data_IF_903344777098
#
_entry.id   IF_903344777098
#
_cell.length_a   1.000
_cell.length_b   1.000
_cell.length_c   1.000
_cell.angle_alpha   90.00
_cell.angle_beta   90.00
_cell.angle_gamma   90.00
#
_symmetry.space_group_name_H-M   'P 1'
#
loop_
_entity.id
_entity.type
_entity.pdbx_description
1 polymer ?
#
# COMPACT_ATOMS: atom_id res chain seq x y z
N UNK A 1 -23.99 36.14 32.70
CA UNK A 1 -24.84 35.39 34.03
C UNK A 1 -25.62 34.10 33.88
N UNK A 2 -24.48 33.09 34.15
CA UNK A 2 -24.41 32.57 35.24
C UNK A 2 -22.58 31.92 34.80
N UNK A 3 -21.29 32.11 35.75
CA UNK A 3 -20.43 31.28 35.95
C UNK A 3 -20.51 30.22 36.36
N UNK A 4 -19.92 28.91 36.00
CA UNK A 4 -18.96 28.03 36.65
C UNK A 4 -17.91 27.31 36.05
N UNK A 5 -16.33 27.61 36.82
CA UNK A 5 -15.44 27.20 36.46
C UNK A 5 -15.25 26.02 37.20
N UNK A 6 -14.56 25.16 36.81
CA UNK A 6 -14.11 23.77 37.72
C UNK A 6 -12.71 23.82 37.64
N UNK A 7 -12.15 24.30 38.73
CA UNK A 7 -10.38 24.03 39.46
C UNK A 7 -10.45 22.72 39.34
N UNK A 8 -9.29 22.34 39.08
CA UNK A 8 -8.07 20.98 39.41
C UNK A 8 -6.82 21.40 39.93
N UNK A 9 -7.08 20.80 41.66
CA UNK A 9 -6.36 20.71 41.95
C UNK A 9 -5.21 20.30 41.85
N UNK A 10 -3.44 20.84 41.87
CA UNK A 10 -2.10 20.42 41.93
C UNK A 10 -1.99 19.90 43.33
N UNK A 11 -1.55 18.70 44.07
CA UNK A 11 -0.85 18.71 45.33
C UNK A 11 0.24 18.06 44.78
N UNK A 12 1.30 18.99 45.42
CA UNK A 12 2.63 18.65 45.29
C UNK A 12 2.96 18.57 47.25
N UNK A 13 3.34 16.97 47.16
CA UNK A 13 4.09 16.85 48.58
C UNK A 13 5.72 16.71 48.17
N UNK A 14 6.66 17.44 48.85
CA UNK A 14 7.43 17.15 49.45
C UNK A 14 7.95 16.59 50.71
N UNK A 15 8.25 15.64 50.44
CA UNK A 15 9.17 14.66 52.27
C UNK A 15 10.55 13.96 51.23
N UNK A 16 11.24 14.81 52.07
CA UNK A 16 13.00 14.44 52.44
C UNK A 16 13.14 13.42 53.29
N UNK A 17 14.09 12.38 52.90
CA UNK A 17 14.69 12.03 53.51
C UNK A 17 15.88 11.14 52.88
N UNK A 18 17.38 11.36 53.06
CA UNK A 18 18.55 10.82 53.10
C UNK A 18 18.83 8.98 53.07
N UNK A 19 18.83 8.73 51.86
CA UNK A 19 20.22 7.56 52.31
C UNK A 19 20.83 7.28 50.93
N UNK A 20 22.32 7.44 51.74
CA UNK A 20 23.53 7.22 51.00
C UNK A 20 23.48 5.82 49.88
N UNK A 21 23.75 5.64 48.96
CA UNK A 21 24.09 4.46 48.01
C UNK A 21 25.18 4.82 47.22
N UNK A 22 26.51 3.73 47.47
CA UNK A 22 27.81 4.17 47.21
C UNK A 22 27.52 4.24 45.65
N UNK A 23 29.12 5.24 44.75
CA UNK A 23 29.06 5.23 44.07
C UNK A 23 29.33 3.56 43.22
N UNK A 24 29.16 3.03 42.24
CA UNK A 24 29.33 2.18 40.86
C UNK A 24 29.34 2.86 39.83
N UNK A 25 30.79 3.15 39.14
CA UNK A 25 31.11 3.74 37.76
C UNK A 25 30.55 2.15 36.85
N UNK A 26 29.52 2.51 35.83
CA UNK A 26 30.10 1.70 34.92
C UNK A 26 29.36 2.95 33.46
N UNK A 27 30.29 2.08 32.58
CA UNK A 27 30.83 3.03 30.92
C UNK A 27 29.17 3.57 30.20
N UNK A 28 29.55 4.96 29.75
CA UNK A 28 28.97 5.75 29.10
C UNK A 28 28.64 4.58 27.93
N UNK A 29 27.24 4.83 27.14
CA UNK A 29 27.66 4.54 25.78
C UNK A 29 27.16 6.32 25.39
N UNK A 30 27.32 7.27 24.49
CA UNK A 30 27.78 8.62 23.85
C UNK A 30 26.19 8.61 23.31
N UNK A 31 25.15 9.28 23.63
CA UNK A 31 23.83 9.74 23.01
C UNK A 31 24.02 10.35 21.56
N UNK A 32 23.47 9.71 20.77
CA UNK A 32 23.55 10.71 19.49
C UNK A 32 22.52 10.50 18.52
N UNK A 33 21.18 11.59 18.80
CA UNK A 33 20.02 12.00 18.10
C UNK A 33 19.23 10.86 17.55
N UNK A 34 18.02 10.93 18.34
CA UNK A 34 16.43 10.52 18.34
C UNK A 34 15.86 11.42 17.00
N UNK A 35 15.90 11.18 16.12
CA UNK A 35 15.55 11.75 15.13
C UNK A 35 15.55 10.47 13.95
N UNK A 36 14.07 10.12 14.29
CA UNK A 36 14.20 8.96 12.96
C UNK A 36 12.45 8.72 13.32
N UNK A 37 11.47 9.45 12.97
CA UNK A 37 10.02 9.33 12.84
C UNK A 37 9.52 8.22 12.15
N UNK A 38 8.87 7.16 13.20
CA UNK A 38 7.81 6.21 12.54
C UNK A 38 7.34 6.18 11.58
N UNK A 39 7.71 4.78 11.34
CA UNK A 39 7.78 4.10 9.96
C UNK A 39 7.59 2.64 10.75
N UNK A 40 6.53 2.38 11.70
CA UNK A 40 6.46 0.95 11.94
C UNK A 40 4.92 1.14 12.37
N UNK A 41 4.19 1.37 11.59
CA UNK A 41 2.66 1.72 11.23
C UNK A 41 2.54 1.99 9.84
N UNK A 42 2.49 0.21 8.75
CA UNK A 42 1.22 0.16 7.92
C UNK A 42 2.31 -0.77 7.36
N UNK A 43 1.78 -2.06 7.71
CA UNK A 43 1.84 -3.02 7.63
C UNK A 43 0.16 -3.54 7.19
N UNK A 44 0.00 -2.29 5.91
CA UNK A 44 -1.14 -2.83 5.42
C UNK A 44 -0.84 -3.86 4.40
N UNK A 45 -1.38 -4.89 4.01
CA UNK A 45 -0.82 -5.69 2.74
C UNK A 45 -0.33 -4.78 1.66
N UNK A 46 0.45 -4.65 1.23
CA UNK A 46 0.96 -3.58 0.09
C UNK A 46 0.79 -5.04 -0.87
N UNK A 47 -0.19 -4.43 -1.57
CA UNK A 47 -0.68 -5.02 -2.69
C UNK A 47 -0.81 -4.11 -4.36
N UNK A 48 0.88 -3.88 -4.86
CA UNK A 48 0.99 -3.13 -5.99
C UNK A 48 0.23 -3.71 -7.10
N UNK A 49 -0.04 -2.92 -7.77
CA UNK A 49 -0.70 -2.49 -9.16
C UNK A 49 -0.19 -1.67 -10.62
N UNK A 50 -0.38 -2.54 -11.32
CA UNK A 50 0.76 -1.91 -12.59
C UNK A 50 -0.04 0.07 -12.85
N UNK A 51 -1.32 -0.03 -12.99
CA UNK A 51 -1.53 1.31 -13.03
C UNK A 51 -1.07 2.50 -12.19
N UNK A 52 -0.66 2.24 -10.64
CA UNK A 52 -0.59 2.94 -9.73
C UNK A 52 0.47 2.87 -8.92
N UNK A 53 1.60 1.91 -9.30
CA UNK A 53 2.68 1.56 -8.57
C UNK A 53 3.97 1.32 -9.44
N UNK A 54 3.47 0.56 -10.33
CA UNK A 54 5.06 0.03 -11.62
C UNK A 54 4.95 0.52 -12.57
N UNK A 55 4.11 1.52 -12.97
CA UNK A 55 3.80 2.39 -14.35
C UNK A 55 4.50 3.57 -14.15
N UNK A 56 4.50 4.70 -12.59
CA UNK A 56 5.38 5.09 -12.42
C UNK A 56 6.83 5.27 -12.70
N UNK A 57 7.34 3.85 -12.46
CA UNK A 57 8.40 3.10 -12.02
C UNK A 57 8.89 3.10 -13.73
N UNK A 58 8.15 2.66 -14.31
CA UNK A 58 8.28 2.07 -15.99
C UNK A 58 8.86 3.11 -16.69
N UNK A 59 7.78 4.39 -16.14
CA UNK A 59 7.96 5.63 -17.25
C UNK A 59 9.11 6.42 -16.71
N UNK A 60 9.46 6.53 -15.31
CA UNK A 60 10.30 6.93 -14.97
C UNK A 60 11.82 6.72 -15.00
N UNK A 61 12.13 5.06 -15.40
CA UNK A 61 13.56 4.64 -15.57
C UNK A 61 13.70 3.96 -16.84
N UNK A 62 12.48 3.47 -17.46
CA UNK A 62 12.74 2.12 -18.68
C UNK A 62 12.65 2.54 -20.21
N UNK A 63 11.27 3.84 -20.00
CA UNK A 63 10.44 4.01 -21.29
C UNK A 63 11.73 4.95 -22.23
N UNK A 64 12.31 5.67 -21.57
CA UNK A 64 13.55 6.24 -22.56
C UNK A 64 14.53 5.31 -23.35
N UNK A 65 14.75 4.19 -23.21
CA UNK A 65 15.41 3.20 -23.98
C UNK A 65 14.62 2.32 -24.67
N UNK A 66 13.48 2.15 -23.83
CA UNK A 66 12.49 0.89 -24.30
C UNK A 66 11.12 1.42 -25.43
N UNK A 67 11.02 2.42 -25.84
CA UNK A 67 9.73 3.15 -26.62
C UNK A 67 9.93 3.08 -28.18
N UNK A 68 9.70 3.24 -29.14
CA UNK A 68 9.66 3.60 -30.36
C UNK A 68 10.92 4.84 -30.37
N UNK A 69 11.65 4.35 -30.91
CA UNK A 69 12.87 5.35 -31.60
C UNK A 69 13.70 5.49 -30.29
N UNK A 70 13.61 4.76 -29.48
CA UNK A 70 14.65 4.37 -28.17
C UNK A 70 15.94 3.83 -28.72
N UNK A 71 16.76 3.46 -27.80
CA UNK A 71 17.92 2.38 -28.22
C UNK A 71 17.41 0.93 -27.87
N UNK A 72 16.30 0.57 -27.29
CA UNK A 72 15.62 -0.94 -26.97
C UNK A 72 14.91 -0.90 -27.30
N UNK A 73 13.93 -0.22 -28.32
CA UNK A 73 13.03 -0.18 -29.14
C UNK A 73 12.20 -1.38 -29.57
N UNK A 74 13.03 -2.49 -30.00
CA UNK A 74 12.43 -3.70 -30.20
C UNK A 74 12.10 -4.50 -28.84
N UNK A 75 11.89 -4.04 -27.47
CA UNK A 75 11.32 -4.51 -26.66
C UNK A 75 11.11 -3.36 -25.84
N UNK A 76 10.05 -2.83 -26.46
CA UNK A 76 8.58 -1.61 -25.95
C UNK A 76 8.55 -1.63 -24.26
N UNK A 77 8.11 -1.23 -23.33
CA UNK A 77 7.81 -1.49 -22.32
C UNK A 77 6.45 0.06 -22.29
N UNK A 78 5.66 0.36 -23.16
CA UNK A 78 4.92 1.45 -22.89
C UNK A 78 3.86 1.46 -22.60
N UNK A 79 3.42 -0.05 -22.89
CA UNK A 79 1.80 -0.17 -21.96
C UNK A 79 2.38 -1.37 -20.84
N UNK A 80 1.16 -1.84 -19.87
CA UNK A 80 1.04 -2.98 -19.55
C UNK A 80 0.73 -4.11 -20.27
N UNK A 81 0.39 -4.45 -21.74
CA UNK A 81 0.12 -5.77 -22.34
C UNK A 81 1.66 -6.11 -22.78
N UNK A 82 2.01 -4.77 -23.33
CA UNK A 82 3.94 -5.43 -23.55
C UNK A 82 4.22 -5.86 -22.58
N UNK A 83 4.38 -4.95 -21.22
CA UNK A 83 5.65 -5.81 -20.40
C UNK A 83 4.86 -7.04 -19.90
N UNK A 84 3.66 -7.55 -19.46
CA UNK A 84 3.06 -8.92 -19.11
C UNK A 84 3.57 -10.34 -20.10
N UNK A 85 2.93 -9.80 -21.27
CA UNK A 85 2.84 -10.74 -22.26
C UNK A 85 5.03 -10.79 -23.33
N UNK A 86 5.46 -9.61 -22.67
CA UNK A 86 6.54 -9.53 -23.26
C UNK A 86 7.47 -10.46 -23.31
N UNK A 87 8.44 -10.76 -24.22
CA UNK A 87 9.34 -11.92 -24.52
C UNK A 87 10.81 -11.31 -25.13
N UNK A 88 11.96 -11.53 -24.26
CA UNK A 88 13.31 -10.83 -24.44
C UNK A 88 13.38 -11.68 -25.97
N UNK A 89 14.02 -10.19 -27.14
CA UNK A 89 14.07 -10.05 -28.27
C UNK A 89 16.17 -10.56 -28.17
N UNK A 90 16.70 -11.61 -28.50
CA UNK A 90 17.76 -11.47 -28.52
C UNK A 90 18.29 -13.81 -28.33
N UNK A 91 19.62 -13.64 -28.29
CA UNK A 91 20.20 -14.92 -28.22
C UNK A 91 19.36 -15.73 -26.73
N UNK A 92 19.19 -17.07 -26.42
CA UNK A 92 18.71 -17.02 -25.24
C UNK A 92 19.79 -17.12 -23.95
N UNK A 93 19.89 -16.78 -22.86
CA UNK A 93 20.72 -16.71 -22.16
C UNK A 93 21.27 -18.42 -21.38
N UNK A 94 22.35 -18.76 -21.76
CA UNK A 94 22.30 -20.00 -20.83
C UNK A 94 22.67 -19.98 -19.39
N UNK A 95 21.36 -20.86 -19.25
CA UNK A 95 20.68 -21.11 -17.87
C UNK A 95 19.36 -20.53 -18.00
N UNK A 96 18.98 -19.59 -18.80
CA UNK A 96 17.58 -19.20 -18.48
C UNK A 96 16.18 -20.43 -19.07
N UNK A 97 15.89 -20.47 -18.93
CA UNK A 97 14.57 -21.70 -19.51
C UNK A 97 13.15 -20.78 -19.85
N UNK A 98 13.21 -19.41 -19.30
CA UNK A 98 11.82 -18.52 -19.62
C UNK A 98 12.50 -17.35 -20.03
N UNK A 99 11.79 -16.90 -21.53
CA UNK A 99 12.04 -15.99 -21.97
C UNK A 99 11.17 -14.67 -21.89
N UNK A 100 9.79 -14.65 -21.02
CA UNK A 100 8.53 -13.99 -20.30
C UNK A 100 9.62 -13.15 -19.33
N UNK A 101 9.48 -11.36 -20.19
CA UNK A 101 9.24 -10.20 -19.01
C UNK A 101 8.69 -10.98 -17.50
N UNK A 102 7.42 -11.39 -17.49
CA UNK A 102 6.96 -11.64 -16.49
C UNK A 102 5.70 -13.17 -16.41
N UNK A 103 5.94 -13.78 -15.15
CA UNK A 103 5.46 -15.20 -14.81
C UNK A 103 4.69 -14.54 -13.17
N UNK A 104 3.70 -14.59 -13.57
CA UNK A 104 2.63 -13.71 -12.72
C UNK A 104 3.37 -15.05 -11.77
N UNK A 105 2.73 -14.66 -10.25
CA UNK A 105 3.14 -15.45 -9.36
C UNK A 105 4.42 -15.82 -9.36
N UNK A 106 5.93 -15.75 -9.94
CA UNK A 106 7.00 -15.98 -9.83
C UNK A 106 8.05 -14.71 -10.30
N UNK A 107 8.32 -14.10 -9.29
CA UNK A 107 9.51 -12.77 -9.71
C UNK A 107 10.62 -13.63 -9.95
N UNK A 108 11.30 -14.95 -9.64
CA UNK A 108 12.63 -15.74 -10.07
C UNK A 108 12.32 -16.07 -10.94
N UNK A 109 11.60 -16.38 -11.59
CA UNK A 109 10.92 -16.71 -13.00
C UNK A 109 11.04 -15.35 -14.24
N UNK A 110 10.83 -14.72 -13.84
CA UNK A 110 10.11 -13.18 -14.30
C UNK A 110 12.02 -12.23 -14.89
N UNK A 111 11.95 -12.31 -16.29
CA UNK A 111 12.99 -11.55 -16.84
C UNK A 111 12.91 -9.77 -16.80
N UNK A 112 11.92 -9.74 -16.00
CA UNK A 112 11.89 -8.01 -16.19
C UNK A 112 12.38 -8.20 -14.64
N UNK A 113 12.06 -8.73 -13.36
CA UNK A 113 12.98 -8.04 -12.03
C UNK A 113 14.18 -9.14 -12.31
N UNK A 114 14.18 -9.83 -12.77
CA UNK A 114 16.00 -10.39 -13.18
C UNK A 114 17.09 -9.79 -14.04
N UNK A 115 16.21 -8.68 -14.70
CA UNK A 115 16.96 -7.63 -15.70
C UNK A 115 17.16 -6.62 -14.36
N UNK A 116 16.46 -6.39 -13.53
CA UNK A 116 16.67 -4.88 -12.51
C UNK A 116 17.44 -5.39 -11.28
N UNK A 117 17.76 -7.14 -11.01
CA UNK A 117 18.08 -6.98 -9.97
C UNK A 117 19.67 -8.07 -10.04
N UNK A 118 19.32 -9.18 -10.92
CA UNK A 118 20.70 -9.97 -10.87
C UNK A 118 20.13 -10.94 -12.05
N UNK A 119 20.74 -9.92 -13.27
CA UNK A 119 20.70 -10.77 -14.38
C UNK A 119 21.52 -11.74 -14.67
N UNK A 120 20.63 -12.95 -15.49
CA UNK A 120 21.43 -14.09 -15.46
C UNK A 120 22.38 -13.91 -17.03
N UNK A 121 22.51 -12.57 -17.24
CA UNK A 121 23.60 -12.73 -18.90
C UNK A 121 22.48 -11.17 -19.23
N UNK A 122 24.12 -10.87 -19.89
CA UNK A 122 23.80 -8.93 -20.32
C UNK A 122 23.95 -7.81 -19.02
N UNK A 123 24.20 -6.69 -19.28
CA UNK A 123 24.33 -6.45 -17.79
C UNK A 123 22.55 -5.79 -16.85
N UNK A 124 22.97 -5.61 -16.10
CA UNK A 124 21.65 -5.36 -15.42
C UNK A 124 21.10 -4.07 -15.81
N UNK A 125 19.80 -3.53 -15.47
CA UNK A 125 19.13 -2.64 -16.31
C UNK A 125 18.16 -1.64 -15.21
N UNK A 126 18.65 -0.19 -15.42
CA UNK A 126 18.74 0.29 -16.41
C UNK A 126 20.42 0.56 -16.84
N UNK A 127 20.83 0.83 -17.38
CA UNK A 127 22.45 1.10 -17.61
C UNK A 127 22.83 2.49 -16.95
N UNK A 128 24.01 2.37 -15.94
CA UNK A 128 24.41 3.49 -15.32
C UNK A 128 23.39 4.28 -14.10
N UNK A 129 22.27 4.01 -13.76
CA UNK A 129 21.48 3.77 -12.74
C UNK A 129 20.68 2.33 -11.78
N UNK A 130 20.92 2.42 -10.59
CA UNK A 130 19.93 1.58 -9.98
C UNK A 130 18.22 1.72 -10.36
N UNK A 131 17.46 1.10 -10.01
CA UNK A 131 16.27 1.46 -9.25
C UNK A 131 16.68 1.19 -7.55
N UNK A 132 15.90 1.80 -6.79
CA UNK A 132 16.21 1.67 -5.41
C UNK A 132 15.32 0.77 -4.86
N UNK A 133 15.72 0.04 -3.71
CA UNK A 133 15.42 -1.02 -3.09
C UNK A 133 13.66 -1.21 -3.03
N UNK A 134 13.18 -0.18 -2.81
CA UNK A 134 11.97 0.20 -2.42
C UNK A 134 10.96 -0.04 -3.84
N UNK A 135 11.56 0.27 -5.11
CA UNK A 135 11.34 -0.09 -6.71
C UNK A 135 10.87 -1.38 -7.15
N UNK A 136 12.36 -2.20 -6.87
CA UNK A 136 12.70 -3.63 -7.22
C UNK A 136 11.78 -4.31 -6.16
N UNK A 137 11.19 -3.42 -4.75
CA UNK A 137 10.24 -4.81 -4.30
C UNK A 137 9.04 -4.39 -4.27
N UNK A 138 8.69 -3.38 -4.87
CA UNK A 138 7.33 -2.89 -5.76
C UNK A 138 7.16 -4.18 -6.85
N UNK A 139 8.38 -3.73 -8.10
CA UNK A 139 7.85 -4.86 -8.82
C UNK A 139 7.91 -6.29 -8.73
N UNK A 140 8.69 -6.55 -7.31
CA UNK A 140 8.97 -8.14 -7.19
C UNK A 140 7.43 -8.69 -6.82
N UNK A 141 7.34 -7.81 -5.78
CA UNK A 141 5.83 -8.09 -4.60
C UNK A 141 4.61 -7.82 -5.95
N UNK A 142 4.44 -6.70 -6.97
CA UNK A 142 3.89 -6.68 -7.92
C UNK A 142 3.71 -8.42 -8.60
N UNK A 143 4.63 -8.42 -9.19
CA UNK A 143 4.77 -10.10 -10.11
C UNK A 143 4.25 -10.89 -9.19
N UNK A 144 4.57 -11.34 -7.64
CA UNK A 144 4.28 -11.96 -6.58
C UNK A 144 2.47 -12.18 -6.79
N UNK A 145 1.94 -11.02 -6.36
CA UNK A 145 0.58 -10.94 -6.49
C UNK A 145 -0.13 -11.07 -8.12
N UNK A 146 0.20 -11.89 -9.07
CA UNK A 146 -0.05 -12.21 -10.16
C UNK A 146 -0.03 -11.25 -11.20
N UNK A 147 0.93 -9.86 -11.11
CA UNK A 147 0.88 -8.66 -11.92
C UNK A 147 -0.42 -7.91 -12.09
N UNK A 148 -1.08 -7.76 -11.33
CA UNK A 148 -2.41 -7.16 -11.55
C UNK A 148 -2.19 -5.72 -12.51
N UNK A 149 -3.29 -5.40 -13.17
CA UNK A 149 -3.04 -3.67 -14.11
C UNK A 149 -3.61 -2.81 -13.23
N UNK A 150 -4.42 -3.15 -12.72
CA UNK A 150 -5.28 -2.53 -11.70
C UNK A 150 -5.89 -3.05 -10.25
N UNK A 151 -6.70 -2.38 -9.24
CA UNK A 151 -6.80 -2.91 -7.94
C UNK A 151 -7.88 -3.65 -8.47
N UNK A 152 -8.23 -4.92 -7.70
CA UNK A 152 -9.63 -5.50 -7.86
C UNK A 152 -10.50 -4.76 -6.33
N UNK A 153 -11.44 -3.72 -7.15
CA UNK A 153 -12.53 -3.53 -5.75
C UNK A 153 -13.06 -4.72 -5.38
N UNK A 154 -13.70 -5.13 -4.12
CA UNK A 154 -14.25 -5.86 -3.34
C UNK A 154 -15.06 -5.94 -4.62
N UNK A 155 -16.01 -7.07 -4.74
CA UNK A 155 -17.61 -7.07 -5.69
C UNK A 155 -18.51 -6.14 -4.80
N UNK A 156 -19.29 -6.05 -5.33
CA UNK A 156 -20.53 -4.75 -4.59
C UNK A 156 -21.04 -5.46 -3.73
N UNK A 157 -21.59 -5.09 -2.76
CA UNK A 157 -22.44 -6.27 -1.72
C UNK A 157 -23.78 -6.02 -2.20
N UNK A 158 -24.78 -7.78 -2.32
CA UNK A 158 -25.99 -7.46 -3.01
C UNK A 158 -26.90 -7.35 -2.20
N UNK A 159 -28.42 -6.93 -2.64
CA UNK A 159 -29.29 -7.47 -1.86
C UNK A 159 -29.66 -6.21 -0.59
N UNK A 160 -29.43 -4.92 -1.10
CA UNK A 160 -29.14 -3.72 -0.26
C UNK A 160 -30.57 -2.68 0.00
N UNK A 161 -31.12 -3.45 1.25
CA UNK A 161 -32.52 -3.02 1.79
C UNK A 161 -32.32 -1.69 3.16
N UNK A 162 -33.38 -1.26 2.75
CA UNK A 162 -33.68 0.17 4.20
C UNK A 162 -35.03 -0.26 4.68
N UNK A 163 -35.02 -0.66 5.96
CA UNK A 163 -35.96 -0.49 7.31
C UNK A 163 -36.52 0.61 7.85
N UNK A 164 -37.25 1.47 8.22
CA UNK A 164 -37.34 2.64 9.17
C UNK A 164 -37.96 2.08 10.31
N UNK A 165 -36.78 2.22 11.58
CA UNK A 165 -36.86 1.70 12.79
C UNK A 165 -37.87 2.72 13.68
N UNK A 166 -37.74 3.97 13.23
CA UNK A 166 -38.63 4.92 13.72
C UNK A 166 -38.22 5.90 12.63
N UNK A 167 -38.82 7.29 13.18
CA UNK A 167 -38.91 8.72 13.16
C UNK A 167 -37.32 9.09 13.03
N UNK A 168 -36.78 8.90 13.20
CA UNK A 168 -35.51 8.95 13.41
C UNK A 168 -33.83 7.94 13.76
N UNK A 169 -34.59 6.90 13.02
CA UNK A 169 -33.53 5.45 12.61
C UNK A 169 -34.34 4.68 11.55
N UNK A 170 -32.81 4.61 10.88
CA UNK A 170 -33.02 3.52 9.51
C UNK A 170 -32.27 2.26 9.83
N UNK A 171 -32.67 1.45 9.45
CA UNK A 171 -31.70 0.42 9.30
C UNK A 171 -31.37 -0.24 7.99
N UNK A 172 -30.22 -0.21 7.80
CA UNK A 172 -29.99 -1.27 6.80
C UNK A 172 -29.39 -2.56 6.39
N UNK A 173 -29.74 -3.26 5.64
CA UNK A 173 -29.40 -4.83 5.59
C UNK A 173 -28.43 -4.99 3.96
N UNK A 174 -27.69 -5.72 3.89
CA UNK A 174 -27.36 -6.43 2.73
C UNK A 174 -26.77 -7.46 2.52
N UNK A 175 -26.33 -8.31 1.61
CA UNK A 175 -25.35 -9.46 1.45
C UNK A 175 -23.65 -9.29 1.55
N UNK A 176 -23.26 -9.92 1.57
CA UNK A 176 -21.86 -9.65 2.70
C UNK A 176 -21.50 -9.95 0.57
N UNK A 177 -20.18 -9.32 0.54
CA UNK A 177 -19.43 -9.39 -0.57
C UNK A 177 -17.91 -10.40 0.04
N UNK A 178 -17.61 -11.58 -1.01
CA UNK A 178 -16.75 -11.91 -0.77
C UNK A 178 -14.92 -11.76 -0.30
N UNK A 179 -15.09 -10.75 -1.40
CA UNK A 179 -13.61 -9.97 -0.92
C UNK A 179 -13.43 -8.77 -0.37
N UNK A 180 -14.00 -8.75 0.60
CA UNK A 180 -14.34 -6.79 1.41
C UNK A 180 -13.26 -7.29 2.67
N UNK A 181 -12.83 -6.02 2.70
CA UNK A 181 -11.92 -5.84 3.79
C UNK A 181 -12.73 -4.76 4.72
N UNK A 182 -13.43 -3.63 4.57
CA UNK A 182 -14.31 -2.95 5.32
C UNK A 182 -16.08 -2.72 4.12
N UNK A 183 -16.46 -1.89 5.06
CA UNK A 183 -17.46 -1.25 4.38
C UNK A 183 -17.43 0.04 5.05
N UNK A 184 -17.95 1.34 3.89
CA UNK A 184 -17.78 2.16 4.22
C UNK A 184 -19.44 2.73 3.67
N UNK A 185 -20.14 3.30 5.06
CA UNK A 185 -21.71 3.63 4.04
C UNK A 185 -21.81 5.82 4.49
N UNK A 186 -22.00 6.10 3.53
CA UNK A 186 -22.02 7.23 2.75
C UNK A 186 -23.30 7.89 2.51
N UNK A 187 -24.16 8.85 2.97
CA UNK A 187 -25.18 9.63 3.02
C UNK A 187 -24.91 11.03 2.36
N UNK A 188 -26.33 11.01 1.34
CA UNK A 188 -26.38 12.58 0.67
C UNK A 188 -27.60 12.89 1.16
N UNK A 189 -27.89 14.10 1.70
CA UNK A 189 -29.19 14.98 1.86
C UNK A 189 -29.58 15.30 0.99
N UNK A 190 -31.12 15.46 0.47
CA UNK A 190 -31.62 16.62 -0.52
C UNK A 190 -30.83 18.02 -0.11
N UNK A 191 -30.82 18.59 -1.80
CA UNK A 191 -30.00 19.53 -1.89
C UNK A 191 -28.84 19.28 -2.11
N UNK A 192 -27.65 18.34 -1.39
CA UNK A 192 -26.52 18.21 -1.77
C UNK A 192 -25.89 17.87 -2.55
N UNK A 193 -24.39 18.32 -3.44
CA UNK A 193 -24.03 17.99 -4.75
C UNK A 193 -22.99 16.57 -4.32
N UNK A 194 -22.92 16.29 -2.92
CA UNK A 194 -21.78 15.56 -2.50
C UNK A 194 -22.38 14.33 -1.47
N UNK A 195 -21.68 13.02 -1.56
CA UNK A 195 -21.89 12.10 -0.15
C UNK A 195 -21.14 12.48 1.33
N UNK A 196 -21.86 12.87 1.65
CA UNK A 196 -21.12 12.53 3.51
C UNK A 196 -20.83 11.40 4.27
N UNK A 197 -19.31 10.76 4.53
CA UNK A 197 -19.16 9.54 4.93
C UNK A 197 -20.25 9.73 6.39
N UNK A 198 -20.89 8.66 6.52
CA UNK A 198 -22.01 8.47 8.33
C UNK A 198 -21.14 6.91 9.02
N UNK A 199 -20.47 5.87 8.31
CA UNK A 199 -19.83 5.23 8.73
C UNK A 199 -18.61 4.71 7.83
N UNK A 200 -17.51 4.55 8.77
CA UNK A 200 -16.18 4.52 8.24
C UNK A 200 -15.98 2.93 8.75
N UNK A 201 -14.78 2.29 8.36
CA UNK A 201 -14.33 1.00 8.25
C UNK A 201 -15.26 0.00 9.14
N UNK A 202 -16.49 -0.41 8.58
CA UNK A 202 -17.60 -1.27 9.21
C UNK A 202 -16.77 -2.45 8.72
N UNK A 203 -16.47 -3.44 9.48
CA UNK A 203 -15.71 -4.68 9.76
C UNK A 203 -16.05 -5.83 8.09
N UNK A 204 -15.34 -6.71 7.90
CA UNK A 204 -15.57 -7.13 7.28
C UNK A 204 -16.49 -8.58 7.75
N UNK A 205 -17.18 -8.91 6.93
CA UNK A 205 -18.96 -9.58 6.53
C UNK A 205 -19.61 -8.78 7.48
N UNK A 206 -19.55 -7.23 7.74
CA UNK A 206 -20.85 -6.62 8.06
C UNK A 206 -22.16 -6.94 6.84
N UNK A 207 -23.45 -7.27 7.99
CA UNK A 207 -24.35 -7.27 6.56
C UNK A 207 -25.50 -6.25 7.43
N UNK A 208 -25.35 -5.86 8.02
CA UNK A 208 -26.10 -4.85 8.89
C UNK A 208 -25.32 -3.12 9.27
N UNK A 209 -26.65 -2.23 8.97
CA UNK A 209 -26.57 -1.15 10.34
C UNK A 209 -27.53 -0.67 10.65
N UNK A 210 -27.45 0.36 11.68
CA UNK A 210 -28.36 0.60 12.27
C UNK A 210 -28.27 2.63 11.94
N UNK A 211 -28.43 3.40 11.37
CA UNK A 211 -27.97 4.85 11.32
C UNK A 211 -29.24 5.29 12.05
N UNK A 212 -28.71 6.48 12.77
CA UNK A 212 -29.87 7.95 13.38
C UNK A 212 -29.55 9.08 12.93
N UNK A 213 -30.33 9.66 12.70
CA UNK A 213 -30.83 11.40 12.46
C UNK A 213 -30.23 12.35 14.25
#
# INVERSE_FOLDING_TARGET
MIEETKKQIFLIFFISLSAFFLYRCAQEPTGGNQSGNQQQQQQQKFTPTYSKDVKPIIDGKCISCHSPGGQAQFVPLTNYQEIVNGTAKGPGCSGTQNKNYVVKGNPNASLLYLKITNPPCGSKMPPGGSLSQDEEETIEKWIENGAPESGTYPTAPQNLQVSALSSSEIQLTWQDSPDEEYYQIKRRKDGETGYSIIQNNLPKNSIHIKIRD
#
